data_IF_433428209815
#
_entry.id   IF_433428209815
#
_cell.length_a   1.000
_cell.length_b   1.000
_cell.length_c   1.000
_cell.angle_alpha   90.00
_cell.angle_beta   90.00
_cell.angle_gamma   90.00
#
_symmetry.space_group_name_H-M   'P 1'
#
loop_
_entity.id
_entity.type
_entity.pdbx_description
1 polymer ?
#
# COMPACT_ATOMS: atom_id res chain seq x y z
N UNK A 1 8.53 -17.00 25.32
CA UNK A 1 7.10 -17.53 25.26
C UNK A 1 5.92 -15.83 24.94
N UNK A 2 6.52 -14.84 24.91
CA UNK A 2 6.39 -13.23 23.62
C UNK A 2 6.59 -13.15 22.46
N UNK A 3 7.81 -14.03 22.04
CA UNK A 3 8.07 -14.09 20.90
C UNK A 3 7.40 -14.74 19.88
N UNK A 4 6.60 -15.80 20.40
CA UNK A 4 5.50 -17.16 19.61
C UNK A 4 4.14 -16.23 19.53
N UNK A 5 3.34 -15.40 20.44
CA UNK A 5 2.49 -14.17 20.47
C UNK A 5 2.59 -13.52 18.94
N UNK A 6 3.69 -12.48 18.58
CA UNK A 6 4.02 -11.68 18.03
C UNK A 6 3.86 -12.17 16.47
N UNK A 7 4.79 -13.42 16.11
CA UNK A 7 4.60 -14.31 15.08
C UNK A 7 3.11 -14.32 14.73
N UNK A 8 2.10 -14.99 15.70
CA UNK A 8 1.10 -15.40 14.98
C UNK A 8 0.06 -14.52 15.39
N UNK A 9 0.30 -13.29 15.05
CA UNK A 9 -0.66 -11.93 15.47
C UNK A 9 0.15 -11.72 13.75
N UNK A 10 1.12 -11.84 13.50
CA UNK A 10 1.62 -11.31 12.59
C UNK A 10 1.57 -12.46 11.35
N UNK A 11 1.36 -13.40 11.30
CA UNK A 11 0.82 -14.36 10.69
C UNK A 11 -1.01 -14.45 10.09
N UNK A 12 -1.61 -14.23 11.54
CA UNK A 12 -2.71 -13.80 11.17
C UNK A 12 -3.48 -12.56 10.27
N UNK A 13 -2.64 -11.76 10.52
CA UNK A 13 -2.57 -10.18 10.19
C UNK A 13 -2.43 -10.53 8.93
N UNK A 14 -1.39 -11.35 8.53
CA UNK A 14 -1.20 -11.72 6.20
C UNK A 14 -1.59 -12.69 5.65
N UNK A 15 -2.63 -13.49 6.51
CA UNK A 15 -2.98 -15.22 5.88
C UNK A 15 -3.84 -14.81 5.11
N UNK A 16 -4.97 -13.74 5.57
CA UNK A 16 -5.71 -13.94 3.87
C UNK A 16 -5.15 -12.77 2.91
N UNK A 17 -4.26 -11.81 2.92
CA UNK A 17 -3.74 -10.80 2.18
C UNK A 17 -3.67 -11.36 0.45
N UNK A 18 -2.71 -12.21 0.98
CA UNK A 18 -2.91 -13.15 -0.90
C UNK A 18 -3.87 -13.67 -1.33
N UNK A 19 -4.48 -14.40 -0.58
CA UNK A 19 -5.84 -14.77 -1.21
C UNK A 19 -6.57 -13.70 -1.91
N UNK A 20 -6.60 -12.44 -1.08
CA UNK A 20 -7.36 -11.27 -1.20
C UNK A 20 -6.67 -10.36 -3.14
N UNK A 21 -5.23 -10.74 -2.93
CA UNK A 21 -4.81 -10.08 -4.20
C UNK A 21 -5.14 -10.36 -4.64
N UNK A 22 -4.89 -12.12 -4.72
CA UNK A 22 -4.91 -12.96 -6.06
C UNK A 22 -6.60 -12.49 -6.80
N UNK A 23 -7.71 -12.73 -5.77
CA UNK A 23 -9.03 -12.79 -6.17
C UNK A 23 -9.04 -11.09 -6.66
N UNK A 24 -8.46 -10.21 -6.41
CA UNK A 24 -8.77 -8.28 -7.05
C UNK A 24 -8.07 -8.57 -8.42
N UNK A 25 -6.81 -9.25 -8.38
CA UNK A 25 -6.50 -9.38 -9.45
C UNK A 25 -6.92 -10.13 -10.94
N UNK A 26 -7.58 -11.14 -10.14
CA UNK A 26 -8.32 -12.16 -11.49
C UNK A 26 -9.48 -11.22 -11.71
N UNK A 27 -10.22 -10.22 -10.64
CA UNK A 27 -11.52 -9.32 -10.93
C UNK A 27 -10.83 -8.42 -11.70
N UNK A 28 -9.93 -7.87 -11.62
CA UNK A 28 -9.37 -6.79 -12.37
C UNK A 28 -8.75 -6.62 -13.88
N UNK A 29 -8.23 -8.26 -13.92
CA UNK A 29 -8.26 -8.81 -15.52
C UNK A 29 -9.25 -9.14 -15.96
N UNK A 30 -10.84 -9.69 -15.65
CA UNK A 30 -12.17 -9.55 -16.09
C UNK A 30 -12.31 -8.65 -16.84
N UNK A 31 -12.27 -7.38 -15.58
CA UNK A 31 -12.79 -5.75 -15.62
C UNK A 31 -11.85 -5.64 -17.70
N UNK A 32 -10.60 -5.79 -17.37
CA UNK A 32 -9.88 -5.88 -18.93
C UNK A 32 -10.17 -6.24 -19.84
N UNK A 33 -10.68 -7.71 -19.76
CA UNK A 33 -11.25 -8.33 -20.80
C UNK A 33 -12.46 -7.71 -21.01
N UNK A 34 -13.50 -7.62 -20.71
CA UNK A 34 -14.39 -6.67 -20.96
C UNK A 34 -14.45 -5.40 -21.52
N UNK A 35 -13.41 -4.54 -20.92
CA UNK A 35 -13.48 -3.17 -21.83
C UNK A 35 -12.77 -3.39 -22.91
N UNK A 36 -11.44 -4.10 -22.87
CA UNK A 36 -11.17 -4.57 -24.43
C UNK A 36 -12.27 -5.04 -25.71
N UNK A 37 -12.91 -5.86 -24.88
CA UNK A 37 -14.44 -6.70 -25.72
C UNK A 37 -15.20 -5.72 -26.52
N UNK A 38 -15.56 -4.40 -25.31
CA UNK A 38 -16.32 -3.72 -25.88
C UNK A 38 -15.72 -2.47 -26.90
N UNK A 39 -14.28 -2.48 -26.69
CA UNK A 39 -13.95 -1.36 -27.43
C UNK A 39 -13.89 -2.03 -29.14
N UNK A 40 -13.01 -3.30 -29.06
CA UNK A 40 -13.48 -4.35 -30.63
C UNK A 40 -14.70 -3.72 -31.13
N UNK A 41 -15.57 -4.18 -30.62
CA UNK A 41 -17.27 -3.84 -30.84
C UNK A 41 -17.69 -2.96 -31.29
N UNK A 42 -17.25 -1.91 -30.59
CA UNK A 42 -17.37 -0.30 -30.65
C UNK A 42 -16.58 -0.18 -31.94
N UNK A 43 -15.12 -0.29 -32.17
CA UNK A 43 -14.65 -0.32 -33.49
C UNK A 43 -14.76 -0.71 -34.53
N UNK A 44 -15.82 -1.89 -34.68
CA UNK A 44 -16.27 -2.91 -35.29
C UNK A 44 -17.53 -2.06 -36.05
N UNK A 45 -18.32 -1.42 -34.91
CA UNK A 45 -19.78 -0.71 -34.94
C UNK A 45 -19.37 0.69 -36.22
N UNK A 46 -18.09 1.26 -35.77
CA UNK A 46 -17.59 2.89 -36.12
C UNK A 46 -17.48 2.54 -37.53
N UNK A 47 -16.20 1.44 -37.99
CA UNK A 47 -16.13 1.55 -39.51
C UNK A 47 -17.47 0.83 -40.44
N UNK A 48 -18.10 -0.15 -39.71
CA UNK A 48 -19.36 -0.52 -40.41
C UNK A 48 -20.23 1.30 -40.37
N UNK A 49 -20.12 1.68 -39.91
CA UNK A 49 -20.78 3.15 -39.75
C UNK A 49 -20.59 4.01 -40.94
N UNK A 50 -18.87 4.22 -41.14
CA UNK A 50 -17.73 4.78 -41.89
C UNK A 50 -18.31 4.43 -42.89
N UNK A 51 -18.06 3.17 -43.21
CA UNK A 51 -18.43 2.15 -44.72
C UNK A 51 -19.80 2.92 -45.20
N UNK A 52 -20.93 2.85 -44.41
CA UNK A 52 -22.40 2.65 -45.11
C UNK A 52 -23.16 3.72 -44.93
N UNK A 53 -22.64 4.76 -44.51
CA UNK A 53 -23.37 6.38 -44.24
C UNK A 53 -23.38 6.55 -44.62
N UNK A 54 -22.99 6.65 -46.07
CA UNK A 54 -23.48 7.82 -47.36
C UNK A 54 -25.05 7.34 -47.65
N UNK A 55 -25.82 5.95 -47.13
CA UNK A 55 -26.41 5.11 -48.27
C UNK A 55 -27.26 4.79 -46.81
N UNK A 56 -27.09 5.46 -45.57
CA UNK A 56 -28.40 4.87 -44.75
C UNK A 56 -28.97 6.39 -44.24
N UNK A 57 -30.55 6.33 -44.33
CA UNK A 57 -31.36 7.47 -43.73
C UNK A 57 -30.81 8.01 -42.40
N UNK A 58 -31.54 9.43 -42.52
CA UNK A 58 -31.07 10.16 -41.61
C UNK A 58 -31.39 9.30 -39.96
N UNK A 59 -32.68 8.83 -39.70
CA UNK A 59 -32.49 8.00 -38.58
C UNK A 59 -32.15 7.13 -38.03
N UNK A 60 -31.41 6.30 -39.01
CA UNK A 60 -30.71 5.29 -39.27
C UNK A 60 -29.09 5.53 -38.60
N UNK A 61 -28.73 6.65 -39.32
CA UNK A 61 -27.22 7.08 -38.64
C UNK A 61 -27.82 7.56 -37.48
N UNK A 62 -28.50 8.29 -36.82
CA UNK A 62 -28.81 8.39 -35.20
C UNK A 62 -29.21 7.37 -34.38
N UNK A 63 -29.60 6.23 -35.13
CA UNK A 63 -29.66 4.58 -34.40
C UNK A 63 -28.40 4.39 -34.20
N UNK A 64 -27.52 4.15 -35.36
CA UNK A 64 -26.14 3.59 -35.56
C UNK A 64 -25.14 4.21 -34.15
N UNK A 65 -25.26 5.67 -34.81
CA UNK A 65 -24.30 6.55 -33.54
C UNK A 65 -24.80 6.28 -31.44
N UNK A 66 -26.31 6.04 -31.72
CA UNK A 66 -26.49 5.65 -30.25
C UNK A 66 -26.17 4.51 -29.84
N UNK A 67 -25.93 3.81 -30.86
CA UNK A 67 -25.32 2.26 -30.41
C UNK A 67 -23.83 2.08 -30.58
N UNK A 68 -22.82 2.82 -30.88
CA UNK A 68 -21.65 3.70 -30.32
C UNK A 68 -21.69 3.85 -29.25
N UNK A 69 -22.57 5.09 -29.01
CA UNK A 69 -22.53 5.78 -28.02
C UNK A 69 -22.44 4.66 -26.86
N UNK A 70 -23.56 4.39 -26.70
CA UNK A 70 -23.58 3.27 -25.48
C UNK A 70 -22.88 2.56 -25.09
N UNK A 71 -22.12 1.78 -26.49
CA UNK A 71 -20.56 0.59 -26.08
C UNK A 71 -19.62 1.46 -25.54
N UNK A 72 -19.29 3.14 -25.60
CA UNK A 72 -18.61 3.72 -24.99
C UNK A 72 -18.98 3.76 -23.78
N UNK A 73 -20.04 4.54 -23.31
CA UNK A 73 -20.70 4.22 -21.92
C UNK A 73 -19.87 3.31 -21.18
N UNK A 74 -20.81 1.99 -21.65
CA UNK A 74 -20.09 0.80 -20.65
C UNK A 74 -18.59 0.23 -20.68
N UNK A 75 -17.92 0.86 -22.30
CA UNK A 75 -16.70 0.87 -22.09
C UNK A 75 -15.81 1.47 -20.95
N UNK A 76 -16.28 2.56 -20.51
CA UNK A 76 -15.97 3.59 -19.65
C UNK A 76 -16.25 2.90 -18.32
N UNK A 77 -17.62 2.86 -18.20
CA UNK A 77 -17.78 1.98 -17.08
C UNK A 77 -17.31 0.82 -16.52
N UNK A 78 -16.67 -0.11 -17.13
CA UNK A 78 -15.72 -1.10 -16.69
C UNK A 78 -14.60 -0.54 -16.67
N UNK A 79 -13.96 0.51 -16.94
CA UNK A 79 -12.09 1.29 -16.88
C UNK A 79 -12.94 1.92 -15.21
N UNK A 80 -13.87 3.10 -15.39
CA UNK A 80 -14.04 3.11 -14.03
C UNK A 80 -13.95 2.34 -12.84
N UNK A 81 -14.93 1.02 -13.15
CA UNK A 81 -14.86 0.06 -12.21
C UNK A 81 -13.51 -0.53 -11.92
N UNK A 82 -12.38 -1.15 -12.90
CA UNK A 82 -11.40 -1.22 -12.49
C UNK A 82 -10.75 -0.10 -12.20
N UNK A 83 -10.28 1.04 -11.88
CA UNK A 83 -9.91 2.37 -11.28
C UNK A 83 -9.94 1.89 -9.83
N UNK A 84 -11.45 1.90 -9.66
CA UNK A 84 -11.76 1.57 -8.03
C UNK A 84 -11.33 0.46 -7.45
N UNK A 85 -11.37 -1.10 -8.39
CA UNK A 85 -10.95 -2.14 -7.58
C UNK A 85 -8.81 -1.88 -7.45
N UNK A 86 -8.28 -1.29 -8.56
CA UNK A 86 -7.27 -0.84 -8.18
C UNK A 86 -6.90 -0.10 -6.85
N UNK A 87 -7.55 1.28 -6.77
CA UNK A 87 -7.55 1.76 -5.56
C UNK A 87 -7.92 1.15 -4.65
N UNK A 88 -8.63 0.29 -4.08
CA UNK A 88 -8.91 -0.91 -3.06
C UNK A 88 -8.01 -1.34 -2.82
N UNK A 89 -7.62 -2.16 -3.70
CA UNK A 89 -6.53 -2.98 -3.81
C UNK A 89 -4.71 -2.85 -3.30
N UNK A 90 -4.62 -1.15 -3.49
CA UNK A 90 -3.52 -0.34 -3.15
C UNK A 90 -3.86 -0.31 -1.62
N UNK A 91 -5.07 0.17 -1.47
CA UNK A 91 -5.46 0.40 0.09
C UNK A 91 -5.19 -0.74 1.14
N UNK A 92 -5.73 -2.07 0.24
CA UNK A 92 -5.62 -2.94 1.51
C UNK A 92 -4.27 -3.05 1.79
N UNK A 93 -3.49 -3.08 0.62
CA UNK A 93 -1.93 -3.37 0.49
C UNK A 93 -1.11 -2.44 1.29
N UNK A 94 -1.57 -0.99 1.66
CA UNK A 94 -0.94 -0.04 2.42
C UNK A 94 -1.37 -0.13 3.73
N UNK A 95 -2.71 -0.55 4.28
CA UNK A 95 -2.91 -1.12 5.31
C UNK A 95 -2.36 -2.34 6.24
N UNK A 96 -1.51 -3.26 5.27
CA UNK A 96 -0.72 -4.07 5.81
C UNK A 96 0.69 -3.79 5.60
N UNK A 97 0.89 -2.78 4.91
CA UNK A 97 2.10 -1.99 5.39
C UNK A 97 2.51 -1.46 7.12
N UNK A 98 1.75 -0.76 6.98
CA UNK A 98 1.56 0.41 7.99
C UNK A 98 1.57 -0.56 9.14
N UNK A 99 0.77 -1.45 9.02
CA UNK A 99 0.64 -2.75 10.39
C UNK A 99 1.88 -3.31 10.67
N UNK A 100 2.52 -3.57 9.70
CA UNK A 100 4.12 -4.39 9.76
C UNK A 100 4.89 -3.26 10.45
N UNK A 101 4.92 -1.93 9.92
CA UNK A 101 5.86 -1.05 10.14
C UNK A 101 5.92 -0.71 11.61
N UNK A 102 4.39 -0.75 12.05
CA UNK A 102 4.03 -0.59 13.40
C UNK A 102 4.99 -1.69 14.48
N UNK A 103 4.22 -2.86 14.09
CA UNK A 103 4.57 -4.05 14.92
C UNK A 103 6.36 -3.92 15.21
N UNK A 104 7.09 -4.00 13.68
CA UNK A 104 8.60 -3.37 13.70
C UNK A 104 9.14 -2.44 14.85
N UNK A 105 8.08 -1.90 14.78
CA UNK A 105 8.83 -0.49 15.89
C UNK A 105 8.64 -0.48 17.25
N UNK A 106 7.61 -1.43 17.49
CA UNK A 106 7.26 -2.26 18.95
C UNK A 106 8.24 -3.52 19.25
N UNK A 107 8.55 -4.10 18.43
CA UNK A 107 9.36 -5.03 18.41
C UNK A 107 10.65 -4.20 18.49
N UNK A 108 10.79 -3.26 18.29
CA UNK A 108 12.59 -3.04 18.03
C UNK A 108 12.72 -2.08 19.56
N UNK A 109 11.45 -1.11 19.79
CA UNK A 109 11.59 -0.27 21.52
C UNK A 109 11.92 -1.88 22.66
N UNK A 110 10.95 -2.30 22.29
CA UNK A 110 11.26 -4.10 23.70
C UNK A 110 12.28 -4.80 23.55
N UNK A 111 12.95 -4.63 22.31
CA UNK A 111 14.16 -5.50 22.20
C UNK A 111 15.71 -4.05 23.28
N UNK A 112 14.94 -3.11 22.70
CA UNK A 112 15.94 -1.88 23.29
C UNK A 112 15.72 -2.19 24.97
N UNK A 113 14.90 -2.06 25.16
CA UNK A 113 14.02 -1.79 26.85
C UNK A 113 14.81 -3.06 27.44
N UNK A 114 14.63 -4.41 27.04
CA UNK A 114 15.01 -5.63 27.67
C UNK A 114 16.74 -5.54 27.60
N UNK A 115 16.98 -4.97 26.84
CA UNK A 115 18.62 -4.59 26.41
C UNK A 115 19.10 -3.72 27.83
N UNK A 116 18.61 -2.28 28.09
CA UNK A 116 18.50 -1.76 29.06
C UNK A 116 18.22 -2.20 30.52
N UNK A 117 16.82 -2.88 30.73
CA UNK A 117 16.87 -3.74 31.83
C UNK A 117 17.97 -5.07 32.07
N UNK A 118 18.56 -5.21 31.79
CA UNK A 118 19.84 -6.29 31.74
C UNK A 118 20.90 -5.11 32.30
N UNK A 119 21.38 -3.76 32.07
CA UNK A 119 22.42 -3.24 31.81
C UNK A 119 22.44 -2.24 33.24
N UNK A 120 22.08 -3.02 34.72
CA UNK A 120 23.09 -2.87 36.17
C UNK A 120 22.14 -3.43 37.35
N UNK A 121 22.76 -4.37 38.01
CA UNK A 121 23.99 -3.04 39.34
C UNK A 121 25.57 -4.22 39.03
N UNK A 122 26.53 -3.26 39.15
CA UNK A 122 27.24 -4.14 39.88
C UNK A 122 27.51 -2.85 41.31
N UNK A 123 27.70 -3.52 42.61
CA UNK A 123 27.58 -2.78 43.76
C UNK A 123 29.41 -2.76 43.78
N UNK A 124 30.03 -2.48 43.41
CA UNK A 124 31.21 -1.95 43.88
C UNK A 124 31.75 -0.26 43.61
N UNK A 125 32.01 0.58 44.27
CA UNK A 125 33.05 1.22 44.16
C UNK A 125 32.99 2.07 45.55
N UNK A 126 33.32 1.31 46.80
CA UNK A 126 33.98 2.31 47.85
C UNK A 126 35.10 1.56 47.92
N UNK A 127 35.63 2.88 48.34
CA UNK A 127 37.24 3.12 48.81
C UNK A 127 38.36 2.46 48.41
N UNK A 128 38.89 4.20 47.86
CA UNK A 128 40.35 4.42 48.33
C UNK A 128 40.43 5.55 48.27
N UNK A 129 40.30 6.24 49.11
CA UNK A 129 41.31 7.53 50.04
C UNK A 129 43.00 7.64 49.55
N UNK A 130 43.64 8.08 48.72
CA UNK A 130 45.05 8.74 49.00
C UNK A 130 44.92 10.08 48.91
N UNK A 131 45.58 10.72 49.76
CA UNK A 131 45.71 12.19 49.73
C UNK A 131 47.02 11.98 49.44
N UNK A 132 47.63 13.41 48.27
CA UNK A 132 48.72 13.82 48.41
C UNK A 132 48.56 15.66 47.88
N UNK A 133 48.45 16.28 48.84
CA UNK A 133 48.40 18.09 48.70
C UNK A 133 49.77 18.27 47.66
N UNK A 134 49.27 19.12 46.60
CA UNK A 134 49.68 20.41 47.16
C UNK A 134 49.28 21.61 45.83
N UNK A 135 49.24 22.42 46.33
CA UNK A 135 48.91 23.93 45.00
C UNK A 135 48.64 24.35 44.42
N UNK A 136 46.96 25.08 44.89
CA UNK A 136 47.39 26.37 44.59
C UNK A 136 47.29 26.87 43.53
N UNK A 137 46.09 27.27 42.96
CA UNK A 137 45.62 29.26 42.12
C UNK A 137 45.31 29.15 41.30
N UNK A 138 44.32 29.33 40.81
CA UNK A 138 42.80 30.48 40.61
C UNK A 138 43.25 31.55 41.14
N UNK A 139 43.51 32.94 39.76
CA UNK A 139 42.34 33.49 39.02
C UNK A 139 42.06 33.69 38.05
N UNK A 140 40.96 33.82 37.92
CA UNK A 140 40.41 35.00 36.99
C UNK A 140 40.78 35.54 35.76
N UNK A 141 40.28 35.69 34.45
CA UNK A 141 40.19 36.93 33.66
C UNK A 141 41.12 36.71 32.63
N UNK A 142 40.20 36.59 31.26
CA UNK A 142 40.28 38.06 30.42
C UNK A 142 39.41 37.64 29.46
N UNK A 143 38.78 38.59 28.74
CA UNK A 143 37.42 39.31 27.67
C UNK A 143 38.33 38.57 26.56
#
# INVERSE_FOLDING_TARGET
>A
MATAIYLEHYLDSIENLPCELQRNFTLMRELDNRAEEKKCEIDKLAEEYIKTVRNLAPDQRVEHLQKIQSGFSKCKEYSDDKVQLAMQTYEMVDKHIRRLDADLARFENELKEKLDVSGYESPDNRTAKSKTDCGLICPTASQ
#
